data_IF_079975944108
#
_entry.id   IF_079975944108
#
_cell.length_a   1.000
_cell.length_b   1.000
_cell.length_c   1.000
_cell.angle_alpha   90.00
_cell.angle_beta   90.00
_cell.angle_gamma   90.00
#
_symmetry.space_group_name_H-M   'P 1'
#
loop_
_entity.id
_entity.type
_entity.pdbx_description
1 polymer ?
#
# COMPACT_ATOMS: atom_id res chain seq x y z
N UNK A 1 -8.93 -20.41 29.24
CA UNK A 1 -8.16 -19.90 28.13
C UNK A 1 -8.96 -19.71 26.83
N UNK A 2 -9.17 -18.39 26.86
CA UNK A 2 -9.63 -18.23 25.72
C UNK A 2 -8.90 -17.20 24.68
N UNK A 3 -8.53 -18.55 23.95
CA UNK A 3 -8.15 -17.88 22.43
C UNK A 3 -8.99 -17.12 21.87
N UNK A 4 -8.17 -15.36 21.49
CA UNK A 4 -9.27 -14.56 21.29
C UNK A 4 -9.01 -14.65 19.29
N UNK A 5 -10.01 -15.43 18.96
CA UNK A 5 -9.57 -15.62 17.56
C UNK A 5 -9.90 -13.97 16.83
N UNK A 6 -8.73 -13.80 16.55
CA UNK A 6 -8.52 -12.58 15.67
C UNK A 6 -9.49 -12.63 14.52
N UNK A 7 -10.51 -11.61 13.96
CA UNK A 7 -11.40 -11.83 13.13
C UNK A 7 -10.18 -11.35 11.59
N UNK A 8 -10.20 -12.90 10.51
CA UNK A 8 -10.28 -13.19 9.65
C UNK A 8 -9.92 -11.78 8.72
N UNK A 9 -8.41 -10.99 8.32
CA UNK A 9 -8.47 -9.67 7.54
C UNK A 9 -9.18 -9.85 6.60
N UNK A 10 -10.11 -9.00 6.09
CA UNK A 10 -11.34 -9.14 5.14
C UNK A 10 -10.41 -9.57 3.54
N UNK A 11 -10.43 -9.98 2.33
CA UNK A 11 -9.79 -10.84 1.36
C UNK A 11 -10.45 -9.62 0.03
N UNK A 12 -9.81 -9.35 -1.10
CA UNK A 12 -9.99 -9.12 -1.85
C UNK A 12 -10.14 -10.07 -2.96
N UNK A 13 -10.49 -10.40 -4.03
CA UNK A 13 -10.88 -11.15 -5.30
C UNK A 13 -9.46 -11.64 -5.42
N UNK A 14 -7.78 -11.12 -5.31
CA UNK A 14 -6.74 -12.09 -5.55
C UNK A 14 -6.29 -12.62 -4.37
N UNK A 15 -7.06 -12.65 -3.30
CA UNK A 15 -6.54 -13.55 -1.72
C UNK A 15 -5.79 -12.57 -1.03
N UNK A 16 -5.68 -11.07 -1.42
CA UNK A 16 -4.84 -10.34 -0.41
C UNK A 16 -5.25 -9.88 0.43
N UNK A 17 -5.22 -9.46 1.65
CA UNK A 17 -5.56 -9.53 3.11
C UNK A 17 -5.53 -8.08 3.57
N UNK A 18 -6.77 -6.95 3.31
CA UNK A 18 -6.87 -5.77 3.73
C UNK A 18 -7.16 -5.82 4.94
N UNK A 19 -6.26 -4.22 5.63
CA UNK A 19 -6.46 -4.30 6.98
C UNK A 19 -7.18 -3.20 7.66
N UNK A 20 -7.86 -2.85 8.38
CA UNK A 20 -9.08 -1.90 8.75
C UNK A 20 -8.48 -0.42 8.48
N UNK A 21 -6.62 -0.40 8.51
CA UNK A 21 -6.42 0.93 8.92
C UNK A 21 -4.89 0.95 8.29
N UNK A 22 -4.41 1.83 7.50
CA UNK A 22 -3.31 2.22 6.32
C UNK A 22 -2.66 3.28 7.16
N UNK A 23 -1.22 3.36 7.99
CA UNK A 23 -0.83 4.51 8.17
C UNK A 23 0.58 4.99 7.61
N UNK A 24 0.77 6.28 7.60
CA UNK A 24 2.23 6.00 7.10
C UNK A 24 3.18 5.64 7.29
N UNK A 25 3.68 5.46 8.27
CA UNK A 25 4.12 4.35 9.47
C UNK A 25 4.58 2.60 8.42
N UNK A 26 3.68 2.35 7.66
CA UNK A 26 3.41 1.37 7.09
C UNK A 26 3.71 1.19 5.44
N UNK A 27 4.24 2.11 5.24
CA UNK A 27 4.91 2.89 4.11
C UNK A 27 6.51 1.86 4.31
N UNK A 28 6.85 1.08 3.39
CA UNK A 28 7.89 0.23 3.17
C UNK A 28 9.35 1.46 3.08
N UNK A 29 10.14 1.92 3.91
CA UNK A 29 11.08 2.67 3.70
C UNK A 29 11.23 3.78 3.44
N UNK A 30 10.05 4.34 3.46
CA UNK A 30 10.44 6.16 3.07
C UNK A 30 11.18 6.88 1.55
N UNK A 31 11.03 5.18 0.88
CA UNK A 31 11.75 5.92 -0.95
C UNK A 31 10.18 6.21 -1.82
N UNK A 32 9.74 7.02 -0.90
CA UNK A 32 8.40 7.63 -2.48
C UNK A 32 9.06 8.46 -3.37
N UNK A 33 10.14 9.02 -3.00
CA UNK A 33 10.60 10.34 -4.19
C UNK A 33 11.21 9.17 -5.46
N UNK A 34 11.60 8.22 -4.70
CA UNK A 34 12.21 7.42 -5.96
C UNK A 34 11.21 6.19 -6.47
N UNK A 35 10.23 5.40 -5.55
CA UNK A 35 9.24 4.75 -5.93
C UNK A 35 7.86 4.92 -6.37
N UNK A 36 8.00 6.31 -6.61
CA UNK A 36 6.23 7.12 -6.78
C UNK A 36 6.94 8.16 -7.63
N UNK A 37 8.12 8.30 -7.31
CA UNK A 37 8.30 9.58 -8.26
C UNK A 37 7.55 10.99 -8.51
N UNK A 38 7.81 11.42 -9.67
CA UNK A 38 6.75 13.01 -10.34
C UNK A 38 6.28 12.36 -11.38
N UNK A 39 5.49 12.46 -11.62
CA UNK A 39 3.85 12.94 -12.68
C UNK A 39 5.35 12.89 -14.07
N UNK A 40 5.22 12.33 -15.14
CA UNK A 40 6.16 12.05 -16.32
C UNK A 40 7.65 11.76 -16.08
N UNK A 41 8.13 10.95 -14.82
CA UNK A 41 9.05 10.51 -14.63
C UNK A 41 9.44 9.64 -14.18
N UNK A 42 10.48 8.37 -14.56
CA UNK A 42 10.40 7.21 -14.16
C UNK A 42 10.38 7.09 -12.76
N UNK A 43 9.57 6.11 -11.62
CA UNK A 43 9.25 4.81 -12.76
C UNK A 43 8.01 5.13 -13.33
N UNK A 44 7.04 6.60 -13.26
CA UNK A 44 5.93 6.62 -13.63
C UNK A 44 5.05 6.24 -13.01
N UNK A 45 5.03 5.93 -12.07
CA UNK A 45 4.22 5.40 -10.94
C UNK A 45 2.58 6.32 -10.78
N UNK A 46 2.51 7.65 -10.71
CA UNK A 46 2.13 8.58 -11.11
C UNK A 46 1.17 9.11 -12.49
N UNK A 47 2.16 7.83 -13.66
CA UNK A 47 1.54 8.49 -14.58
C UNK A 47 2.32 8.53 -15.55
N UNK A 48 2.75 8.80 -16.84
CA UNK A 48 3.91 9.02 -18.16
C UNK A 48 3.38 10.64 -18.03
N UNK A 49 2.37 11.23 -18.18
CA UNK A 49 2.06 12.93 -18.62
C UNK A 49 2.18 13.93 -17.02
N UNK A 50 2.85 14.97 -17.59
CA UNK A 50 3.25 15.79 -16.39
C UNK A 50 2.63 16.62 -15.93
N UNK A 51 1.09 17.07 -16.79
CA UNK A 51 0.44 18.16 -16.87
C UNK A 51 -0.29 18.28 -15.75
#
# INVERSE_FOLDING_TARGET
MAEKTKPADPQISSKIPVRPLYTPGDLDGNDLETRVGYPGQYPFTRGIQPT
#
